data_IF_417595317510
#
_entry.id   IF_417595317510
#
_cell.length_a   1.000
_cell.length_b   1.000
_cell.length_c   1.000
_cell.angle_alpha   90.00
_cell.angle_beta   90.00
_cell.angle_gamma   90.00
#
_symmetry.space_group_name_H-M   'P 1'
#
loop_
_entity.id
_entity.type
_entity.pdbx_description
1 polymer ?
#
# COMPACT_ATOMS: atom_id res chain seq x y z
N UNK A 1 -6.47 8.41 -5.34
CA UNK A 1 -6.30 8.54 -6.39
C UNK A 1 -6.77 10.34 -7.47
N UNK A 2 -5.59 10.89 -7.58
CA UNK A 2 -6.18 12.23 -7.81
C UNK A 2 -5.84 12.51 -8.70
N UNK A 3 -7.15 12.59 -9.79
CA UNK A 3 -7.26 13.22 -10.95
C UNK A 3 -7.84 14.51 -11.60
N UNK A 4 -7.07 15.05 -11.82
CA UNK A 4 -7.30 16.11 -12.85
C UNK A 4 -7.62 16.10 -13.81
N UNK A 5 -9.38 15.62 -13.74
CA UNK A 5 -10.45 14.89 -14.72
C UNK A 5 -11.67 15.89 -14.22
N UNK A 6 -12.24 16.47 -15.83
CA UNK A 6 -13.83 17.34 -15.45
C UNK A 6 -14.24 16.21 -15.80
N UNK A 7 -15.34 15.87 -14.63
CA UNK A 7 -16.66 15.55 -14.50
C UNK A 7 -17.21 14.47 -14.93
N UNK A 8 -16.45 13.66 -16.34
CA UNK A 8 -17.48 12.86 -17.09
C UNK A 8 -16.75 11.81 -17.54
N UNK A 9 -15.29 11.89 -18.32
CA UNK A 9 -15.06 10.94 -19.04
C UNK A 9 -14.35 9.54 -18.05
N UNK A 10 -13.75 9.88 -17.19
CA UNK A 10 -13.35 8.86 -16.23
C UNK A 10 -14.51 8.16 -15.26
N UNK A 11 -15.74 8.53 -14.48
CA UNK A 11 -16.50 7.97 -14.19
C UNK A 11 -17.29 6.76 -14.79
N UNK A 12 -17.66 7.34 -16.27
CA UNK A 12 -18.17 6.14 -17.52
C UNK A 12 -17.33 5.31 -17.71
N UNK A 13 -15.99 5.06 -17.28
CA UNK A 13 -15.10 3.78 -18.38
C UNK A 13 -15.23 2.54 -17.23
N UNK A 14 -14.93 3.32 -15.69
CA UNK A 14 -13.99 2.71 -14.98
C UNK A 14 -15.51 1.59 -14.03
N UNK A 15 -16.25 2.32 -14.19
CA UNK A 15 -17.34 1.41 -13.51
C UNK A 15 -18.44 0.27 -14.44
N UNK A 16 -17.74 0.47 -16.07
CA UNK A 16 -18.28 -0.35 -16.95
C UNK A 16 -17.83 -1.56 -17.34
N UNK A 17 -16.20 -1.85 -16.58
CA UNK A 17 -15.34 -2.59 -17.07
C UNK A 17 -14.69 -3.70 -15.80
N UNK A 18 -15.47 -3.03 -14.76
CA UNK A 18 -15.28 -3.40 -12.90
C UNK A 18 -15.92 -3.50 -11.81
N UNK A 19 -17.36 -4.36 -12.28
CA UNK A 19 -18.84 -4.33 -11.19
C UNK A 19 -17.98 -4.42 -9.81
N UNK A 20 -16.80 -4.97 -9.23
CA UNK A 20 -16.49 -4.97 -8.26
C UNK A 20 -15.73 -3.92 -7.35
N UNK A 21 -15.17 -2.79 -8.02
CA UNK A 21 -14.42 -1.76 -7.47
C UNK A 21 -15.90 -0.78 -7.25
N UNK A 22 -15.55 -0.02 -5.98
CA UNK A 22 -16.83 0.98 -5.81
C UNK A 22 -15.68 2.27 -6.23
N UNK A 23 -16.44 3.44 -6.33
CA UNK A 23 -15.98 4.50 -7.29
C UNK A 23 -16.83 5.98 -6.69
N UNK A 24 -15.92 6.36 -5.58
CA UNK A 24 -16.63 7.34 -4.93
C UNK A 24 -15.90 9.15 -5.66
N UNK A 25 -15.94 9.93 -6.22
CA UNK A 25 -15.21 11.29 -6.73
C UNK A 25 -15.67 12.26 -5.42
N UNK A 26 -14.53 12.89 -5.27
CA UNK A 26 -14.99 13.96 -4.61
C UNK A 26 -13.67 15.39 -5.10
N UNK A 27 -14.43 16.30 -4.60
CA UNK A 27 -13.64 17.42 -4.89
C UNK A 27 -13.17 18.47 -4.07
N UNK A 28 -11.68 18.69 -4.31
CA UNK A 28 -11.29 18.97 -2.62
C UNK A 28 -10.69 20.54 -3.01
N UNK A 29 -11.30 21.79 -2.59
CA UNK A 29 -11.24 23.06 -3.05
C UNK A 29 -10.05 23.33 -2.41
N UNK A 30 -9.29 23.04 -1.51
CA UNK A 30 -7.95 23.68 -1.35
C UNK A 30 -6.87 23.43 -2.64
N UNK A 31 -7.54 22.37 -3.16
CA UNK A 31 -5.87 21.73 -3.77
C UNK A 31 -6.60 21.66 -5.41
N UNK A 32 -7.77 22.53 -5.43
CA UNK A 32 -8.80 22.07 -6.73
C UNK A 32 -8.31 21.55 -7.64
N UNK A 33 -9.00 19.98 -6.99
CA UNK A 33 -8.49 18.82 -7.59
C UNK A 33 -9.82 17.66 -7.22
N UNK A 34 -10.02 17.19 -8.46
CA UNK A 34 -10.80 16.10 -7.83
C UNK A 34 -10.14 14.72 -7.52
N UNK A 35 -10.51 14.18 -6.57
CA UNK A 35 -10.09 12.66 -5.84
C UNK A 35 -11.09 11.50 -6.29
N UNK A 36 -10.10 10.66 -6.79
CA UNK A 36 -10.87 9.53 -7.36
C UNK A 36 -10.81 8.13 -5.54
N UNK A 37 -11.88 8.01 -4.77
CA UNK A 37 -11.65 7.27 -3.84
C UNK A 37 -12.52 5.52 -4.25
N UNK A 38 -11.24 5.05 -4.18
CA UNK A 38 -11.42 3.25 -4.94
C UNK A 38 -11.47 2.69 -3.83
N UNK A 39 -12.94 1.50 -3.37
CA UNK A 39 -12.48 0.99 -2.98
C UNK A 39 -13.60 -0.79 -3.34
N UNK A 40 -13.13 -1.98 -2.50
CA UNK A 40 -13.62 -2.92 -2.81
C UNK A 40 -14.66 -3.67 -1.67
N UNK A 41 -15.79 -4.22 -2.12
CA UNK A 41 -16.71 -5.49 -1.44
C UNK A 41 -15.28 -6.21 -0.94
N UNK A 42 -15.68 -6.74 0.76
CA UNK A 42 -14.76 -8.18 1.26
C UNK A 42 -14.54 -9.36 0.06
N UNK A 43 -15.53 -10.27 -0.39
CA UNK A 43 -15.33 -11.21 -1.36
C UNK A 43 -14.42 -10.73 -3.05
N UNK A 44 -14.60 -9.06 -3.00
CA UNK A 44 -13.51 -9.02 -4.30
C UNK A 44 -12.10 -8.93 -3.86
N UNK A 45 -12.22 -8.29 -2.73
CA UNK A 45 -10.80 -8.41 -1.92
C UNK A 45 -10.47 -9.70 -1.97
N UNK A 46 -11.02 -10.60 -1.13
CA UNK A 46 -10.15 -12.13 -0.97
C UNK A 46 -9.98 -12.35 -2.33
N UNK A 47 -10.50 -12.40 -3.69
CA UNK A 47 -10.23 -13.15 -4.69
C UNK A 47 -9.07 -12.23 -5.39
N UNK A 48 -9.07 -10.89 -4.67
CA UNK A 48 -7.62 -10.24 -5.06
C UNK A 48 -6.60 -10.64 -4.41
N UNK A 49 -6.76 -11.14 -3.12
CA UNK A 49 -5.60 -11.32 -2.14
C UNK A 49 -5.47 -12.73 -2.76
N UNK A 50 -6.29 -13.86 -3.07
CA UNK A 50 -5.52 -14.79 -4.27
C UNK A 50 -4.79 -14.13 -5.45
N UNK A 51 -5.35 -13.32 -6.39
CA UNK A 51 -4.46 -13.07 -7.13
C UNK A 51 -3.17 -11.78 -7.02
N UNK A 52 -3.27 -11.77 -5.92
CA UNK A 52 -1.83 -10.93 -5.37
C UNK A 52 -0.63 -12.40 -4.45
N UNK A 53 -1.41 -13.43 -4.02
CA UNK A 53 -0.81 -14.66 -3.85
C UNK A 53 -0.19 -14.00 -2.23
N UNK A 54 -1.28 -13.36 -1.68
CA UNK A 54 -1.15 -13.38 0.03
C UNK A 54 -0.69 -13.98 0.65
N UNK A 55 0.14 -13.96 1.26
CA UNK A 55 0.45 -15.73 2.35
C UNK A 55 -0.30 -15.13 3.52
N UNK A 56 -1.06 -15.93 4.20
CA UNK A 56 -2.25 -16.11 5.51
C UNK A 56 -1.57 -16.87 6.42
N UNK A 57 -1.37 -16.78 7.82
CA UNK A 57 -1.71 -17.69 8.99
C UNK A 57 -2.78 -18.89 8.61
N UNK A 58 -1.98 -20.18 8.58
CA UNK A 58 -3.56 -21.24 8.57
C UNK A 58 -3.89 -21.33 10.19
N UNK A 59 -4.92 -21.85 10.33
CA UNK A 59 -5.47 -22.68 11.66
C UNK A 59 -4.50 -23.92 12.23
N UNK A 60 -4.27 -23.97 13.22
CA UNK A 60 -3.60 -24.89 13.69
C UNK A 60 -4.30 -26.28 13.19
N UNK A 61 -5.40 -26.41 13.27
CA UNK A 61 -6.12 -27.86 12.81
C UNK A 61 -5.87 -28.38 11.42
N UNK A 62 -5.25 -26.79 10.59
CA UNK A 62 -5.27 -27.38 9.52
C UNK A 62 -3.26 -27.52 8.92
N UNK A 63 -2.99 -27.67 10.13
CA UNK A 63 -1.14 -27.97 10.12
C UNK A 63 -1.00 -26.75 10.60
N UNK A 64 -1.39 -25.17 10.43
CA UNK A 64 -0.92 -23.99 11.04
C UNK A 64 0.24 -23.90 9.57
N UNK A 65 1.15 -22.64 10.50
CA UNK A 65 1.83 -22.17 9.69
C UNK A 65 1.79 -20.80 8.38
N UNK A 66 2.76 -20.80 7.16
CA UNK A 66 1.83 -19.71 6.52
C UNK A 66 1.98 -20.43 5.27
N UNK A 67 0.88 -19.74 4.46
CA UNK A 67 0.52 -20.45 3.61
C UNK A 67 -0.19 -19.24 2.12
N UNK A 68 -0.18 -18.88 0.73
CA UNK A 68 -0.80 -18.06 -0.21
C UNK A 68 -2.28 -18.70 0.09
N UNK A 69 -2.64 -17.76 0.27
CA UNK A 69 -4.48 -17.62 0.37
C UNK A 69 -4.82 -18.25 -1.01
N UNK A 70 -5.93 -19.08 -0.83
CA UNK A 70 -6.85 -19.45 -1.87
C UNK A 70 -8.19 -19.10 -1.27
N UNK A 71 -8.97 -18.73 -2.57
CA UNK A 71 -10.40 -18.30 -2.00
C UNK A 71 -11.34 -19.58 -1.76
N UNK A 72 -11.07 -20.54 -2.61
CA UNK A 72 -11.53 -21.95 -2.58
C UNK A 72 -11.68 -22.24 -0.70
N UNK A 73 -10.17 -22.20 -0.55
CA UNK A 73 -10.10 -22.83 1.22
C UNK A 73 -9.74 -21.80 1.71
N UNK A 74 -10.80 -20.90 1.87
CA UNK A 74 -10.46 -19.80 2.77
C UNK A 74 -10.89 -20.25 4.49
N UNK A 75 -11.37 -20.78 4.42
CA UNK A 75 -11.87 -21.55 6.01
C UNK A 75 -10.78 -22.31 6.40
N UNK A 76 -9.59 -22.68 6.18
CA UNK A 76 -8.32 -22.95 6.73
C UNK A 76 -7.79 -21.84 7.01
N UNK A 77 -8.06 -20.39 7.02
CA UNK A 77 -6.95 -19.12 7.26
C UNK A 77 -7.69 -19.04 8.37
N UNK A 78 -6.93 -18.54 8.94
CA UNK A 78 -7.21 -17.79 10.89
C UNK A 78 -7.47 -16.53 10.88
N UNK A 79 -8.90 -15.93 11.44
CA UNK A 79 -9.28 -15.02 10.97
C UNK A 79 -9.88 -14.41 9.70
N UNK A 80 -10.23 -15.57 9.16
CA UNK A 80 -11.35 -15.07 8.06
C UNK A 80 -12.67 -14.81 7.93
N UNK A 81 -13.32 -14.84 9.18
CA UNK A 81 -14.49 -14.39 9.78
C UNK A 81 -14.38 -12.66 9.86
N UNK A 82 -13.19 -12.00 10.24
CA UNK A 82 -12.65 -10.56 10.85
C UNK A 82 -12.80 -9.91 9.18
N UNK A 83 -13.75 -9.21 8.67
CA UNK A 83 -13.52 -8.72 7.70
C UNK A 83 -13.23 -7.51 7.64
N UNK A 84 -12.68 -7.02 8.65
CA UNK A 84 -11.70 -5.52 8.69
C UNK A 84 -10.50 -6.10 9.51
N UNK A 85 -10.33 -6.92 10.23
CA UNK A 85 -9.02 -7.70 10.62
C UNK A 85 -8.41 -8.56 9.69
N UNK A 86 -8.93 -9.43 8.73
CA UNK A 86 -8.09 -10.86 8.09
C UNK A 86 -7.19 -9.88 7.43
N UNK A 87 -7.55 -8.88 6.18
CA UNK A 87 -6.40 -7.84 5.91
C UNK A 87 -6.19 -6.70 6.13
N UNK A 88 -4.96 -6.61 6.60
CA UNK A 88 -4.48 -5.25 6.60
C UNK A 88 -4.70 -4.55 5.94
N UNK A 89 -4.43 -3.03 6.03
CA UNK A 89 -4.64 -1.65 5.65
C UNK A 89 -3.83 -1.83 4.53
N UNK A 90 -2.43 -2.20 4.41
CA UNK A 90 -1.17 -2.56 3.42
C UNK A 90 -1.94 -3.21 2.22
N UNK A 91 -2.08 -4.51 2.67
CA UNK A 91 -2.48 -5.17 2.09
C UNK A 91 -3.70 -4.97 0.86
N UNK A 92 -5.22 -4.37 1.63
CA UNK A 92 -6.10 -3.84 0.76
C UNK A 92 -5.80 -2.84 -0.26
N UNK A 93 -4.57 -2.22 0.39
CA UNK A 93 -4.37 -0.91 -0.92
C UNK A 93 -3.47 -1.52 -1.78
N UNK A 94 -2.59 -2.37 -1.53
CA UNK A 94 -1.70 -3.36 -2.71
C UNK A 94 -2.67 -4.45 -3.75
N UNK A 95 -4.16 -4.83 -2.63
CA UNK A 95 -4.91 -5.49 -3.77
C UNK A 95 -6.20 -4.33 -4.78
N UNK A 96 -6.29 -3.54 -4.21
CA UNK A 96 -7.00 -2.35 -4.89
C UNK A 96 -5.94 -2.11 -5.97
N UNK A 97 -4.98 -1.52 -5.83
CA UNK A 97 -4.14 -1.27 -6.50
C UNK A 97 -3.82 -1.96 -7.90
N UNK A 98 -3.79 -3.32 -7.02
CA UNK A 98 -3.14 -4.61 -8.71
C UNK A 98 -4.55 -4.10 -9.75
N UNK A 99 -5.80 -4.08 -8.78
CA UNK A 99 -7.30 -4.27 -9.38
C UNK A 99 -7.47 -3.63 -10.72
N UNK A 100 -6.67 -2.11 -9.99
CA UNK A 100 -6.83 -1.02 -11.18
C UNK A 100 -5.27 -0.78 -11.63
N UNK A 101 -4.47 -1.43 -12.08
CA UNK A 101 -3.45 -1.90 -12.83
C UNK A 101 -3.91 -3.30 -13.45
N UNK A 102 -4.86 -3.74 -13.33
CA UNK A 102 -5.34 -5.23 -14.46
C UNK A 102 -6.26 -4.36 -15.42
N UNK A 103 -7.18 -3.25 -14.81
CA UNK A 103 -7.82 -2.51 -15.77
C UNK A 103 -7.68 -2.32 -17.45
N UNK A 104 -7.72 -3.31 -18.61
CA UNK A 104 -7.60 -2.92 -19.55
C UNK A 104 -9.03 -1.95 -20.82
N UNK A 105 -8.11 -1.50 -21.75
CA UNK A 105 -9.42 -1.15 -22.58
C UNK A 105 -10.32 -1.77 -23.27
N UNK A 106 -11.45 -1.86 -23.23
CA UNK A 106 -12.49 -2.53 -24.04
C UNK A 106 -12.31 -2.84 -25.61
N UNK A 107 -12.97 -4.26 -26.30
CA UNK A 107 -12.96 -4.22 -27.64
C UNK A 107 -13.86 -2.56 -27.71
N UNK A 108 -12.84 -2.25 -29.09
CA UNK A 108 -13.04 -1.40 -29.70
C UNK A 108 -12.17 0.11 -29.17
N UNK A 109 -11.49 -0.07 -28.27
CA UNK A 109 -10.46 0.62 -27.91
C UNK A 109 -11.19 2.23 -27.08
N UNK A 110 -10.68 2.99 -26.42
CA UNK A 110 -10.82 3.82 -25.82
C UNK A 110 -10.47 5.19 -26.11
N UNK A 111 -11.34 5.97 -27.13
CA UNK A 111 -11.22 7.69 -26.90
C UNK A 111 -11.26 8.49 -26.31
N UNK A 112 -10.48 9.30 -25.88
CA UNK A 112 -11.05 10.53 -24.47
C UNK A 112 -10.72 11.53 -25.10
N UNK A 113 -11.30 12.19 -25.51
CA UNK A 113 -11.53 13.95 -26.69
C UNK A 113 -11.64 14.99 -25.39
N UNK A 114 -10.71 15.56 -25.08
CA UNK A 114 -10.44 17.00 -23.93
C UNK A 114 -10.35 17.69 -25.19
N UNK A 115 -11.08 18.95 -24.72
CA UNK A 115 -11.09 20.13 -25.41
C UNK A 115 -10.19 20.45 -26.50
N UNK A 116 -8.88 20.41 -26.35
CA UNK A 116 -7.41 20.43 -26.96
C UNK A 116 -6.61 19.25 -27.02
N UNK A 117 -7.13 18.00 -26.57
CA UNK A 117 -6.52 16.50 -27.10
C UNK A 117 -7.05 15.69 -26.79
N UNK A 118 -6.96 14.75 -28.01
CA UNK A 118 -7.52 13.59 -28.22
C UNK A 118 -6.72 12.10 -27.61
N UNK A 119 -7.03 11.51 -26.79
CA UNK A 119 -5.79 10.15 -26.27
C UNK A 119 -7.04 9.09 -26.82
N UNK A 120 -6.37 8.38 -27.90
CA UNK A 120 -6.69 7.22 -27.87
C UNK A 120 -5.66 6.02 -27.30
N UNK A 121 -6.48 5.39 -26.51
CA UNK A 121 -5.93 4.02 -25.54
C UNK A 121 -6.46 2.83 -26.80
N UNK A 122 -5.66 1.67 -27.04
CA UNK A 122 -5.80 1.14 -28.09
C UNK A 122 -6.54 -0.28 -27.11
N UNK A 123 -7.23 -1.30 -27.38
CA UNK A 123 -8.04 -2.60 -26.91
C UNK A 123 -7.21 -3.35 -26.57
N UNK A 124 -7.05 -3.77 -25.22
CA UNK A 124 -6.18 -5.01 -24.59
C UNK A 124 -4.97 -3.76 -24.18
N UNK A 125 -5.13 -2.43 -23.99
CA UNK A 125 -3.89 -1.55 -23.34
C UNK A 125 -4.47 -1.45 -21.67
N UNK A 126 -3.53 -0.97 -20.54
CA UNK A 126 -3.62 -0.44 -19.92
C UNK A 126 -4.20 0.69 -19.68
N UNK A 127 -5.18 1.30 -18.96
CA UNK A 127 -5.52 2.60 -18.92
C UNK A 127 -4.89 3.63 -17.65
N UNK A 128 -4.46 2.83 -16.83
CA UNK A 128 -4.64 3.69 -15.69
C UNK A 128 -2.79 4.52 -15.99
N UNK A 129 -1.71 3.55 -16.26
CA UNK A 129 -0.47 4.05 -16.90
C UNK A 129 -1.15 5.14 -17.88
N UNK A 130 -1.64 4.81 -18.96
CA UNK A 130 -1.81 5.77 -20.04
C UNK A 130 -2.20 7.01 -19.65
N UNK A 131 -3.28 7.16 -18.84
CA UNK A 131 -4.00 8.45 -17.92
C UNK A 131 -2.88 9.59 -17.51
N UNK A 132 -2.08 8.74 -16.60
CA UNK A 132 -0.72 9.40 -15.98
C UNK A 132 0.40 9.88 -17.24
N UNK A 133 0.90 9.10 -18.11
CA UNK A 133 1.65 9.67 -19.17
C UNK A 133 0.81 10.82 -19.81
N UNK A 134 -0.34 10.78 -19.98
CA UNK A 134 -1.27 11.81 -20.90
C UNK A 134 -1.28 12.80 -20.12
N UNK A 135 -1.00 13.15 -18.60
CA UNK A 135 -0.96 14.01 -17.30
C UNK A 135 -2.33 13.98 -17.46
N UNK A 136 -3.69 13.44 -16.83
CA UNK A 136 -4.88 13.51 -16.89
C UNK A 136 -5.49 13.25 -15.71
N UNK A 137 -4.18 11.90 -15.16
CA UNK A 137 -4.01 11.56 -13.60
C UNK A 137 -2.64 11.52 -13.15
N UNK A 138 -2.40 12.38 -11.65
CA UNK A 138 -1.37 13.03 -10.95
C UNK A 138 -0.84 12.06 -10.63
N UNK A 139 -1.26 11.66 -9.60
CA UNK A 139 -1.04 10.18 -8.98
C UNK A 139 -1.55 9.20 -8.12
N UNK A 140 -1.47 7.85 -8.05
CA UNK A 140 -2.05 7.42 -7.48
C UNK A 140 -1.67 6.36 -5.87
N UNK A 141 -2.67 6.91 -4.79
CA UNK A 141 -1.93 6.92 -3.57
C UNK A 141 -2.74 6.26 -2.32
N UNK A 142 -2.15 5.38 -1.75
CA UNK A 142 -2.75 4.46 -0.51
C UNK A 142 -3.75 5.64 0.34
N UNK A 143 -4.08 5.38 0.89
CA UNK A 143 -4.90 6.85 1.87
C UNK A 143 -4.02 6.03 3.92
N UNK A 144 -3.44 7.41 4.06
CA UNK A 144 -3.69 6.74 5.17
C UNK A 144 -4.21 7.27 6.40
N UNK A 145 -4.03 6.28 7.53
CA UNK A 145 -4.63 6.54 8.68
C UNK A 145 -3.98 7.31 9.68
N UNK A 146 -4.18 8.45 10.00
CA UNK A 146 -3.22 9.90 10.34
C UNK A 146 -3.85 9.56 12.02
N UNK A 147 -4.58 8.38 12.99
CA UNK A 147 -4.47 8.12 14.02
C UNK A 147 -3.41 7.04 14.63
N UNK A 148 -3.55 6.06 13.61
CA UNK A 148 -2.24 5.20 13.81
C UNK A 148 -1.03 5.66 13.50
N UNK A 149 -0.66 6.54 12.35
CA UNK A 149 0.37 6.97 12.38
C UNK A 149 1.13 7.69 13.36
N UNK A 150 -0.19 8.80 14.16
CA UNK A 150 0.56 9.30 15.64
C UNK A 150 0.67 8.45 16.65
N UNK A 151 -0.17 7.18 16.97
CA UNK A 151 0.04 6.18 17.66
C UNK A 151 1.58 5.21 17.51
N UNK A 152 1.57 5.39 16.14
CA UNK A 152 2.83 4.78 16.29
C UNK A 152 4.52 5.38 16.52
N UNK A 153 4.06 6.73 15.90
CA UNK A 153 5.11 7.86 16.39
C UNK A 153 5.03 8.30 17.97
N UNK A 154 3.96 7.81 18.52
CA UNK A 154 4.20 8.74 20.35
C UNK A 154 5.08 6.84 20.51
N UNK A 155 4.53 5.82 20.54
CA UNK A 155 5.04 4.50 20.91
C UNK A 155 6.29 4.44 20.63
N UNK A 156 6.92 4.41 19.65
CA UNK A 156 8.35 4.03 19.30
C UNK A 156 9.04 5.15 19.07
N UNK A 157 8.96 5.93 18.29
CA UNK A 157 9.61 7.43 17.80
C UNK A 157 9.88 8.64 18.61
N UNK A 158 9.27 8.77 19.66
CA UNK A 158 9.44 9.77 20.84
C UNK A 158 9.56 9.17 21.54
N UNK A 159 9.15 7.72 22.37
CA UNK A 159 9.23 7.17 23.62
C UNK A 159 10.61 6.51 23.24
N UNK A 160 11.80 6.52 22.75
CA UNK A 160 12.65 5.64 22.22
C UNK A 160 12.60 3.88 23.14
N UNK A 161 10.98 3.82 22.58
CA UNK A 161 10.67 2.61 22.91
C UNK A 161 11.20 1.15 22.04
N UNK A 162 10.75 0.36 22.38
CA UNK A 162 11.29 -1.11 21.25
C UNK A 162 10.64 -0.96 20.08
N UNK A 163 11.05 -1.04 18.73
CA UNK A 163 10.91 -1.08 17.31
C UNK A 163 9.28 -1.49 17.04
N UNK A 164 8.60 -1.61 16.97
CA UNK A 164 7.31 -2.88 16.58
C UNK A 164 7.41 -2.86 15.28
N UNK A 165 7.63 -3.96 14.89
CA UNK A 165 7.76 -3.85 13.33
C UNK A 165 6.63 -4.71 13.11
N UNK A 166 6.23 -5.92 13.58
CA UNK A 166 4.65 -6.34 13.12
C UNK A 166 3.94 -4.95 12.67
N UNK A 167 3.75 -3.97 13.31
CA UNK A 167 3.01 -2.67 13.62
C UNK A 167 3.10 -1.91 12.40
N UNK A 168 4.70 -2.24 12.09
CA UNK A 168 5.21 -1.41 10.61
C UNK A 168 4.97 -2.06 9.65
N UNK A 169 5.06 -3.16 9.53
CA UNK A 169 4.99 -4.40 8.55
C UNK A 169 3.51 -4.16 8.06
N UNK A 170 2.39 -4.22 8.95
CA UNK A 170 1.29 -4.31 8.89
C UNK A 170 0.71 -2.96 8.42
N UNK A 171 1.42 -1.76 8.56
CA UNK A 171 0.20 -0.56 7.99
C UNK A 171 1.66 -0.02 6.77
N UNK A 172 2.63 -0.44 6.71
CA UNK A 172 3.79 0.28 5.39
C UNK A 172 4.17 -1.09 4.43
N UNK A 173 3.94 -2.21 4.88
CA UNK A 173 4.48 -3.45 4.15
C UNK A 173 5.65 -4.02 4.27
N UNK A 174 5.65 -4.92 4.19
CA UNK A 174 6.89 -6.10 4.40
C UNK A 174 8.67 -5.18 4.11
N UNK A 175 8.71 -4.47 2.79
CA UNK A 175 9.78 -3.74 2.54
C UNK A 175 10.24 -2.75 3.19
N UNK A 176 9.61 -1.83 4.03
CA UNK A 176 9.48 -1.17 5.01
C UNK A 176 10.12 -1.37 6.49
N UNK A 177 9.31 -2.32 6.61
CA UNK A 177 9.56 -3.17 8.03
C UNK A 177 11.27 -3.73 8.16
N UNK A 178 11.36 -4.49 6.65
CA UNK A 178 12.20 -5.12 6.62
C UNK A 178 13.53 -4.15 6.90
N UNK A 179 13.81 -2.77 6.07
CA UNK A 179 14.36 -1.83 6.30
C UNK A 179 14.52 -1.02 7.55
N UNK A 180 13.52 -1.24 8.43
CA UNK A 180 13.58 -0.69 9.85
C UNK A 180 14.10 -1.66 10.64
N UNK A 181 14.05 -3.14 10.18
CA UNK A 181 14.76 -4.11 11.40
C UNK A 181 16.33 -3.91 10.91
N UNK A 182 16.48 -4.03 10.06
CA UNK A 182 17.70 -3.69 9.38
C UNK A 182 18.63 -2.39 9.77
N UNK A 183 18.16 -1.20 10.14
CA UNK A 183 18.73 0.03 10.39
C UNK A 183 18.88 -0.43 12.40
N UNK A 184 17.55 -1.43 12.76
CA UNK A 184 17.91 -1.42 14.65
C UNK A 184 19.05 -2.11 14.52
N UNK A 185 19.39 -3.60 13.75
CA UNK A 185 20.21 -4.53 13.99
C UNK A 185 21.73 -4.00 13.91
N UNK A 186 21.51 -2.70 12.90
CA UNK A 186 22.69 -1.84 12.59
C UNK A 186 22.96 -1.05 13.75
N UNK A 187 22.24 -0.41 14.36
CA UNK A 187 22.16 0.25 15.14
C UNK A 187 22.71 0.18 16.87
N UNK A 188 22.24 -1.18 16.98
CA UNK A 188 22.41 -2.52 17.92
C UNK A 188 24.24 -2.71 18.09
N UNK A 189 24.38 -3.17 16.85
CA UNK A 189 25.79 -3.59 16.37
C UNK A 189 26.75 -2.58 16.73
N UNK A 190 26.62 -1.42 16.31
CA UNK A 190 26.94 -0.04 16.61
C UNK A 190 27.31 0.04 18.42
N UNK A 191 26.45 -0.16 19.13
CA UNK A 191 27.31 -0.11 20.14
C UNK A 191 28.24 -0.74 20.84
N UNK A 192 28.65 -2.02 20.17
CA UNK A 192 29.47 -3.03 20.42
C UNK A 192 30.90 -2.42 20.41
N UNK A 193 31.59 -1.67 19.32
CA UNK A 193 32.38 -1.12 18.96
C UNK A 193 32.36 0.13 19.55
N UNK A 194 31.63 1.01 19.60
CA UNK A 194 31.33 2.21 20.19
C UNK A 194 32.13 1.79 21.64
N UNK A 195 31.70 1.20 22.62
CA UNK A 195 32.03 0.51 23.82
C UNK A 195 33.29 0.58 24.04
N UNK A 196 33.96 -0.46 22.73
CA UNK A 196 35.36 -0.62 22.92
C UNK A 196 36.17 0.41 22.57
N UNK A 197 36.00 1.34 21.78
CA UNK A 197 36.37 2.39 21.30
C UNK A 197 36.82 3.59 22.53
N UNK A 198 35.58 3.61 23.62
CA UNK A 198 35.90 4.27 24.64
C UNK A 198 37.14 3.98 25.75
N UNK A 199 36.87 2.21 25.89
CA UNK A 199 38.36 1.60 26.49
C UNK A 199 38.91 1.73 26.11
N UNK A 200 40.07 1.22 25.09
CA UNK A 200 40.88 2.00 24.40
C UNK A 200 41.24 3.23 24.15
N UNK A 201 40.92 4.22 24.46
CA UNK A 201 41.21 5.60 24.60
C UNK A 201 41.76 5.82 25.91
N UNK A 202 43.33 5.16 26.17
CA UNK A 202 44.30 5.99 27.33
C UNK A 202 44.04 7.62 27.28
N UNK A 203 43.93 8.23 28.73
CA UNK A 203 44.03 9.52 28.23
C UNK A 203 45.40 10.06 28.41
N UNK A 204 45.50 9.99 27.35
CA UNK A 204 46.81 10.72 26.69
C UNK A 204 47.03 11.83 25.87
N UNK A 205 45.69 12.35 25.80
CA UNK A 205 45.81 13.35 24.68
C UNK A 205 45.18 15.14 25.76
N UNK A 206 45.42 15.31 26.71
CA UNK A 206 45.33 16.52 27.62
C UNK A 206 46.37 16.74 28.68
N UNK A 207 48.07 16.61 27.77
CA UNK A 207 49.03 17.01 28.66
C UNK A 207 49.94 17.66 26.94
N UNK A 208 49.83 18.79 26.48
CA UNK A 208 50.37 19.84 26.14
C UNK A 208 49.70 20.69 25.46
N UNK A 209 49.19 21.69 25.79
CA UNK A 209 48.83 23.08 26.20
C UNK A 209 48.94 23.80 27.14
#
# INVERSE_FOLDING_TARGET
MRVGLEKNVANVQIKTHEAQLKIEIRHHNLKDCYALYLTANYKSLLKGAELCHIKKPVKSCFGGGLREFSFEEAQCFTGIEGRNTFLTDAERAIIVKQMVDMIRAPNGGISITLLNKTIKIREGMAIVPRLISAGLIENVLPLHNAEFLKHLQHKWVLSAGEQPLEEIRDYFGTEIAMYFSWLGHMTTALWFPALLGEHRHPKHFLLNC
#
